data_IF_826193975917
#
_entry.id   IF_826193975917
#
_cell.length_a   1.000
_cell.length_b   1.000
_cell.length_c   1.000
_cell.angle_alpha   90.00
_cell.angle_beta   90.00
_cell.angle_gamma   90.00
#
_symmetry.space_group_name_H-M   'P 1'
#
loop_
_entity.id
_entity.type
_entity.pdbx_description
1 polymer ?
#
# COMPACT_ATOMS: atom_id res chain seq x y z
N UNK A 1 21.85 -11.73 -63.22
CA UNK A 1 22.41 -10.68 -63.53
C UNK A 1 22.18 -9.80 -62.46
N UNK A 2 22.85 -9.50 -61.71
CA UNK A 2 22.72 -7.80 -60.92
C UNK A 2 21.11 -7.41 -60.58
N UNK A 3 21.37 -7.07 -58.75
CA UNK A 3 21.33 -5.92 -58.26
C UNK A 3 19.64 -5.39 -58.35
N UNK A 4 19.13 -4.86 -56.88
CA UNK A 4 19.20 -3.92 -56.34
C UNK A 4 18.48 -4.21 -55.08
N UNK A 5 19.09 -3.02 -53.76
CA UNK A 5 17.93 -3.09 -52.86
C UNK A 5 18.11 -1.45 -52.71
N UNK A 6 17.20 -1.25 -52.34
CA UNK A 6 17.45 0.39 -51.33
C UNK A 6 16.50 0.42 -50.30
N UNK A 7 17.23 1.14 -49.20
CA UNK A 7 17.08 1.12 -48.12
C UNK A 7 15.74 2.69 -47.90
N UNK A 8 14.94 2.81 -47.60
CA UNK A 8 13.51 3.11 -47.54
C UNK A 8 13.05 3.38 -46.31
N UNK A 9 13.85 4.35 -45.39
CA UNK A 9 13.01 5.07 -44.40
C UNK A 9 11.76 5.50 -44.40
N UNK A 10 10.53 4.77 -43.68
CA UNK A 10 9.40 5.36 -43.43
C UNK A 10 9.44 5.20 -41.68
N UNK A 11 9.50 6.50 -41.53
CA UNK A 11 9.15 6.80 -39.93
C UNK A 11 8.08 6.13 -39.43
N UNK A 12 7.84 5.37 -38.54
CA UNK A 12 6.97 4.97 -37.88
C UNK A 12 6.16 6.19 -36.65
N UNK A 13 5.07 6.67 -37.33
CA UNK A 13 4.69 8.29 -36.65
C UNK A 13 3.84 7.19 -35.51
N UNK A 14 4.76 7.11 -34.20
CA UNK A 14 4.14 6.87 -32.78
C UNK A 14 2.88 7.99 -32.59
N UNK A 15 1.86 7.63 -32.86
CA UNK A 15 0.77 8.42 -32.16
C UNK A 15 0.66 7.92 -30.39
N UNK A 16 1.11 8.80 -30.09
CA UNK A 16 1.81 9.15 -28.51
C UNK A 16 0.10 9.80 -27.87
N UNK A 17 -0.88 8.86 -27.56
CA UNK A 17 -1.95 9.42 -26.94
C UNK A 17 -1.58 9.73 -25.45
N UNK A 18 -1.43 10.96 -25.20
CA UNK A 18 -1.47 11.48 -24.30
C UNK A 18 -2.32 11.17 -23.30
N UNK A 19 -2.13 10.21 -22.51
CA UNK A 19 -3.40 10.12 -21.31
C UNK A 19 -3.09 10.87 -20.64
N UNK A 20 -4.11 11.57 -20.08
CA UNK A 20 -4.01 12.80 -18.93
C UNK A 20 -4.44 11.89 -17.77
N UNK A 21 -3.54 11.66 -16.99
CA UNK A 21 -4.25 10.70 -15.74
C UNK A 21 -4.98 12.05 -15.41
N UNK A 22 -6.28 11.88 -14.76
CA UNK A 22 -7.52 12.76 -14.09
C UNK A 22 -6.54 13.36 -12.26
N UNK A 23 -6.38 14.35 -12.34
CA UNK A 23 -5.99 15.37 -11.01
C UNK A 23 -6.77 14.32 -10.01
N UNK A 24 -5.83 13.83 -8.68
CA UNK A 24 -6.67 13.04 -7.53
C UNK A 24 -7.39 14.19 -7.03
N UNK A 25 -8.91 13.96 -7.08
CA UNK A 25 -9.23 15.09 -6.52
C UNK A 25 -9.21 14.52 -5.20
N UNK A 26 -8.59 15.31 -4.12
CA UNK A 26 -8.93 15.18 -2.70
C UNK A 26 -9.93 15.61 -2.42
N UNK A 27 -10.64 14.43 -2.05
CA UNK A 27 -12.07 15.13 -1.33
C UNK A 27 -11.51 14.93 0.21
N UNK A 28 -11.62 16.38 0.23
CA UNK A 28 -11.90 16.63 2.04
C UNK A 28 -12.44 15.66 2.98
N UNK A 29 -11.88 15.58 4.21
CA UNK A 29 -12.81 14.57 5.14
C UNK A 29 -13.96 15.47 5.41
N UNK A 30 -15.58 14.74 5.14
CA UNK A 30 -16.58 15.64 6.01
C UNK A 30 -16.36 14.99 7.59
N UNK A 31 -16.28 16.78 7.98
CA UNK A 31 -15.76 16.43 9.76
C UNK A 31 -17.26 15.59 10.05
N UNK A 32 -16.48 14.49 10.82
CA UNK A 32 -17.32 13.77 11.38
C UNK A 32 -16.73 13.60 12.94
N UNK A 33 -16.33 14.20 13.91
CA UNK A 33 -15.63 14.10 15.13
C UNK A 33 -16.14 13.13 15.64
N UNK A 34 -15.51 11.57 15.56
CA UNK A 34 -16.29 10.39 15.99
C UNK A 34 -15.31 9.74 16.30
N UNK A 35 -14.99 8.91 17.76
CA UNK A 35 -13.56 8.18 17.63
C UNK A 35 -12.72 7.35 16.94
N UNK A 36 -13.58 7.19 15.47
CA UNK A 36 -12.84 6.41 14.74
C UNK A 36 -12.53 7.22 14.07
N UNK A 37 -12.58 8.54 14.02
CA UNK A 37 -11.61 9.58 13.12
C UNK A 37 -10.13 10.08 13.30
N UNK A 38 -10.76 9.92 15.03
CA UNK A 38 -9.32 9.60 15.56
C UNK A 38 -8.30 8.91 15.27
N UNK A 39 -8.99 7.42 15.46
CA UNK A 39 -8.01 6.22 15.10
C UNK A 39 -7.37 6.18 13.45
N UNK A 40 -8.83 6.63 12.73
CA UNK A 40 -8.14 6.67 11.32
C UNK A 40 -6.88 7.87 11.22
N UNK A 41 -6.66 9.08 11.72
CA UNK A 41 -5.67 9.78 11.77
C UNK A 41 -4.36 8.72 12.48
N UNK A 42 -4.34 8.52 13.38
CA UNK A 42 -3.55 7.54 13.90
C UNK A 42 -2.80 6.75 12.91
N UNK A 43 -3.36 6.07 12.22
CA UNK A 43 -3.05 5.39 11.39
C UNK A 43 -2.14 5.78 9.98
N UNK A 44 -3.29 6.66 9.43
CA UNK A 44 -2.94 8.00 8.32
C UNK A 44 -1.04 8.28 8.64
N UNK A 45 -1.18 8.61 9.73
CA UNK A 45 0.73 9.21 10.59
C UNK A 45 1.25 8.28 10.92
N UNK A 46 0.86 7.52 10.91
CA UNK A 46 2.14 5.98 11.03
C UNK A 46 2.69 6.20 10.37
N UNK A 47 4.50 6.49 10.58
CA UNK A 47 5.66 6.37 9.54
C UNK A 47 6.22 4.74 10.19
N UNK A 48 6.12 3.69 8.39
CA UNK A 48 6.71 2.61 8.37
C UNK A 48 7.96 3.17 7.92
N UNK A 49 8.95 2.78 9.03
CA UNK A 49 10.78 2.57 9.01
C UNK A 49 10.79 0.83 8.41
N UNK A 50 11.73 1.14 7.04
CA UNK A 50 12.22 -0.43 6.94
C UNK A 50 12.12 -0.70 5.40
N UNK A 51 12.48 -1.42 4.89
CA UNK A 51 12.85 -1.62 3.14
C UNK A 51 11.93 -3.06 2.66
N UNK A 52 11.90 -3.96 4.25
CA UNK A 52 11.64 -5.68 3.76
C UNK A 52 10.18 -5.69 3.67
N UNK A 53 10.22 -6.15 2.63
CA UNK A 53 8.56 -6.76 2.54
C UNK A 53 8.74 -8.07 2.13
N UNK A 54 7.20 -8.42 2.91
CA UNK A 54 7.08 -9.96 3.47
C UNK A 54 5.09 -10.21 2.71
N UNK A 55 5.12 -11.03 2.40
CA UNK A 55 3.92 -11.70 1.65
C UNK A 55 3.03 -12.31 2.72
N UNK A 56 1.95 -11.90 3.27
CA UNK A 56 1.04 -12.33 4.30
C UNK A 56 -0.50 -12.98 3.01
N UNK A 57 -0.94 -14.21 3.49
CA UNK A 57 -2.60 -14.68 3.10
C UNK A 57 -3.12 -13.86 3.86
N UNK A 58 -3.96 -13.32 3.44
CA UNK A 58 -5.52 -13.05 4.30
C UNK A 58 -6.67 -13.76 4.09
N UNK A 59 -7.76 -13.96 5.06
CA UNK A 59 -9.17 -14.07 4.87
C UNK A 59 -9.99 -13.26 3.66
N UNK A 60 -10.76 -14.28 3.26
CA UNK A 60 -11.40 -13.26 2.00
C UNK A 60 -12.03 -11.96 2.64
N UNK A 61 -13.18 -12.16 4.14
CA UNK A 61 -13.92 -11.03 4.58
C UNK A 61 -12.70 -10.30 5.12
N UNK A 62 -11.60 -10.27 5.47
CA UNK A 62 -10.78 -9.67 5.85
C UNK A 62 -9.93 -8.47 4.35
N UNK A 63 -9.86 -8.95 3.18
CA UNK A 63 -9.58 -8.27 2.21
C UNK A 63 -10.73 -7.64 1.99
N UNK A 64 -11.83 -7.78 1.59
CA UNK A 64 -13.11 -7.40 1.46
C UNK A 64 -13.18 -5.66 2.18
N UNK A 65 -12.33 -5.44 3.60
CA UNK A 65 -12.73 -4.22 3.87
C UNK A 65 -11.74 -4.04 3.67
N UNK A 66 -10.38 -4.62 3.38
CA UNK A 66 -8.89 -4.24 3.20
C UNK A 66 -9.37 -3.01 1.67
N UNK A 67 -9.76 -3.61 0.97
CA UNK A 67 -9.71 -3.28 -0.41
C UNK A 67 -10.46 -1.94 -0.14
N UNK A 68 -11.27 -1.71 0.30
CA UNK A 68 -11.43 -0.22 0.32
C UNK A 68 -11.69 0.93 1.54
N UNK A 69 -10.78 0.23 2.13
CA UNK A 69 -9.91 1.59 3.01
C UNK A 69 -9.10 2.62 2.16
N UNK A 70 -8.16 2.41 1.42
CA UNK A 70 -7.55 3.17 0.35
C UNK A 70 -8.75 4.30 0.38
N UNK A 71 -9.59 4.29 -0.51
CA UNK A 71 -10.73 4.76 -1.36
C UNK A 71 -11.63 5.64 -0.24
N UNK A 72 -11.89 4.80 0.88
CA UNK A 72 -12.97 5.41 1.47
C UNK A 72 -12.33 6.64 2.48
N UNK A 73 -11.48 5.78 3.23
CA UNK A 73 -10.57 6.39 4.57
C UNK A 73 -9.09 7.25 4.07
N UNK A 74 -8.60 7.32 2.82
CA UNK A 74 -7.55 7.22 2.83
C UNK A 74 -6.23 6.82 3.06
N UNK A 75 -6.56 6.03 3.82
CA UNK A 75 -5.71 4.63 4.71
C UNK A 75 -4.86 3.81 3.86
N UNK A 76 -3.76 4.04 3.96
CA UNK A 76 -2.85 2.30 3.11
C UNK A 76 -3.27 1.58 4.04
N UNK A 77 -2.72 0.30 3.03
CA UNK A 77 -3.28 -0.91 3.92
C UNK A 77 -2.33 -1.13 4.50
N UNK A 78 -0.69 -1.23 3.78
CA UNK A 78 0.29 -1.87 4.43
C UNK A 78 0.51 -0.60 5.93
N UNK A 79 0.16 0.78 6.36
CA UNK A 79 0.32 1.59 7.53
C UNK A 79 -0.94 0.72 8.33
N UNK A 80 -2.38 0.35 7.67
CA UNK A 80 -2.99 0.00 8.94
C UNK A 80 -2.47 -1.54 9.47
N UNK A 81 -1.95 -2.35 8.60
CA UNK A 81 -1.45 -3.55 8.71
C UNK A 81 -0.38 -3.41 10.05
N UNK A 82 0.54 -2.78 9.75
CA UNK A 82 1.89 -2.21 10.56
C UNK A 82 1.04 -1.41 12.16
N UNK A 83 -0.16 -0.89 11.83
CA UNK A 83 -0.65 -0.69 13.25
C UNK A 83 -1.28 -1.39 13.71
N UNK A 84 -1.63 -2.00 13.48
CA UNK A 84 -2.56 -3.30 14.04
C UNK A 84 -1.18 -4.46 14.62
N UNK A 85 -0.33 -4.21 13.83
CA UNK A 85 0.70 -5.28 14.29
C UNK A 85 1.50 -4.52 16.09
N UNK A 86 1.90 -3.31 15.32
CA UNK A 86 2.49 -2.30 16.52
C UNK A 86 1.73 -2.47 18.03
N UNK A 87 0.28 -2.01 17.52
CA UNK A 87 -0.53 -2.35 18.63
C UNK A 87 -0.97 -3.21 19.38
N UNK A 88 -1.21 -4.61 18.84
CA UNK A 88 -0.89 -5.95 19.44
C UNK A 88 0.12 -6.24 20.19
N UNK A 89 1.26 -5.86 19.93
CA UNK A 89 2.70 -5.86 20.45
C UNK A 89 3.03 -5.29 21.93
N UNK A 90 2.34 -4.05 21.99
CA UNK A 90 2.49 -2.93 22.80
C UNK A 90 1.13 -3.67 24.13
N UNK A 91 0.30 -4.21 23.67
CA UNK A 91 -0.73 -4.11 24.45
C UNK A 91 -0.31 -5.92 24.71
N UNK A 92 0.47 -6.77 24.35
CA UNK A 92 1.28 -8.29 25.07
C UNK A 92 2.28 -8.28 24.66
N UNK A 93 3.43 -7.14 25.63
CA UNK A 93 4.29 -7.41 25.70
C UNK A 93 5.27 -8.94 26.25
N UNK A 94 4.25 -9.73 26.73
CA UNK A 94 4.89 -10.81 27.35
C UNK A 94 4.98 -12.15 26.06
N UNK A 95 4.64 -11.73 24.91
CA UNK A 95 4.30 -12.37 23.37
C UNK A 95 6.09 -12.05 23.13
N UNK A 96 6.41 -11.30 23.41
CA UNK A 96 7.68 -10.79 22.29
C UNK A 96 8.73 -11.63 23.10
N UNK A 97 8.41 -11.21 24.49
CA UNK A 97 9.87 -11.86 25.63
C UNK A 97 9.47 -13.15 25.60
N UNK A 98 8.40 -14.14 25.12
CA UNK A 98 8.47 -15.64 25.17
C UNK A 98 8.89 -15.61 23.76
N UNK A 99 8.78 -15.34 22.35
CA UNK A 99 9.44 -15.34 20.90
C UNK A 99 10.60 -14.79 21.45
N UNK A 100 11.74 -14.15 22.17
CA UNK A 100 12.83 -13.94 22.06
C UNK A 100 13.58 -15.17 23.46
N UNK A 101 12.89 -15.66 24.21
CA UNK A 101 13.50 -16.62 24.47
C UNK A 101 13.67 -17.88 24.14
N UNK A 102 13.04 -18.41 23.10
CA UNK A 102 12.51 -19.25 21.85
C UNK A 102 14.11 -18.88 20.97
N UNK A 103 14.05 -17.54 21.16
CA UNK A 103 15.77 -17.72 19.44
C UNK A 103 16.68 -17.40 20.29
N UNK A 104 16.47 -17.36 21.75
CA UNK A 104 17.74 -17.27 22.16
C UNK A 104 18.19 -18.90 22.52
N UNK A 105 17.08 -20.17 22.68
CA UNK A 105 17.37 -21.55 22.85
C UNK A 105 17.84 -21.76 21.57
N UNK A 106 17.75 -21.33 20.01
CA UNK A 106 17.94 -21.64 19.31
C UNK A 106 19.94 -21.06 18.49
#
# INVERSE_FOLDING_TARGET
MSNFRPNGHTSVKKNRKERKRPANKQTKPTALSSDIDLLLEQVRDLKIDGDKKRLIKIDEKSEEILKVMYPVFSVDVTRFINFLLTRFFQDHPELIDEIRKSFKKL
#
